data_IF_473459137656
#
_entry.id   IF_473459137656
#
_cell.length_a   1.000
_cell.length_b   1.000
_cell.length_c   1.000
_cell.angle_alpha   90.00
_cell.angle_beta   90.00
_cell.angle_gamma   90.00
#
_symmetry.space_group_name_H-M   'P 1'
#
loop_
_entity.id
_entity.type
_entity.pdbx_description
1 polymer ?
#
# COMPACT_ATOMS: atom_id res chain seq x y z
N UNK A 1 0.48 12.45 1.92
CA UNK A 1 1.41 11.15 2.76
C UNK A 1 -0.15 10.74 3.63
N UNK A 2 -0.20 9.64 3.82
CA UNK A 2 -1.49 8.53 4.99
C UNK A 2 -0.29 8.02 5.75
N UNK A 3 -0.24 8.19 7.27
CA UNK A 3 0.37 7.46 8.58
C UNK A 3 -0.43 6.88 8.89
N UNK A 4 0.15 5.39 9.10
CA UNK A 4 -0.56 4.62 10.15
C UNK A 4 0.62 3.83 11.19
N UNK A 5 1.04 4.16 11.95
CA UNK A 5 2.01 3.92 12.63
C UNK A 5 1.94 2.09 13.31
N UNK A 6 0.48 1.30 13.55
CA UNK A 6 0.65 0.17 13.74
C UNK A 6 -0.94 -0.55 13.07
N UNK A 7 -0.70 -1.76 12.31
CA UNK A 7 -2.19 -1.99 11.93
C UNK A 7 -2.00 -3.81 12.07
N UNK A 8 -3.19 -4.37 11.63
CA UNK A 8 -2.96 -5.56 11.10
C UNK A 8 -3.92 -6.28 10.09
N UNK A 9 -4.00 -7.18 10.01
CA UNK A 9 -4.59 -7.56 8.43
C UNK A 9 -3.81 -7.48 7.27
N UNK A 10 -5.21 -6.79 6.30
CA UNK A 10 -4.99 -6.15 4.80
C UNK A 10 -5.71 -4.68 5.04
N UNK A 11 -5.24 -3.72 5.85
CA UNK A 11 -5.62 -2.71 5.82
C UNK A 11 -6.47 -2.15 4.65
N UNK A 12 -8.15 -2.13 4.49
CA UNK A 12 -8.49 -1.19 3.37
C UNK A 12 -7.63 0.44 3.33
N UNK A 13 -8.08 1.11 4.32
CA UNK A 13 -7.39 2.55 4.17
C UNK A 13 -6.25 2.69 3.11
N UNK A 14 -5.25 1.71 3.11
CA UNK A 14 -4.02 1.10 2.36
C UNK A 14 -4.51 1.84 0.93
N UNK A 15 -5.57 1.04 0.98
CA UNK A 15 -6.12 0.75 -0.60
C UNK A 15 -6.20 2.19 -1.24
N UNK A 16 -7.51 2.73 -0.59
CA UNK A 16 -8.25 3.73 -0.46
C UNK A 16 -7.45 5.04 -0.48
N UNK A 17 -6.24 5.06 0.05
CA UNK A 17 -5.32 5.67 0.22
C UNK A 17 -4.33 6.13 -1.19
N UNK A 18 -4.42 4.85 -1.89
CA UNK A 18 -3.29 4.19 -2.87
C UNK A 18 -4.37 4.68 -4.03
N UNK A 19 -5.33 4.56 -4.17
CA UNK A 19 -6.99 4.87 -5.16
C UNK A 19 -6.66 6.18 -5.38
N UNK A 20 -5.92 7.13 -4.40
CA UNK A 20 -6.33 8.50 -4.67
C UNK A 20 -4.61 9.11 -5.08
N UNK A 21 -3.63 8.05 -5.30
CA UNK A 21 -2.77 8.67 -5.22
C UNK A 21 -1.83 8.52 -4.42
N UNK A 22 -2.09 8.43 -2.76
CA UNK A 22 -1.83 8.99 -1.39
C UNK A 22 -0.39 8.47 -1.08
N UNK A 23 0.33 8.43 -1.10
CA UNK A 23 1.57 7.57 -0.46
C UNK A 23 1.40 7.22 1.17
N UNK A 24 2.03 5.91 1.63
CA UNK A 24 2.01 5.57 2.96
C UNK A 24 3.19 5.20 3.62
N UNK A 25 2.89 5.78 4.51
CA UNK A 25 4.31 5.37 6.14
C UNK A 25 3.42 4.90 7.20
N UNK A 26 4.04 3.49 6.90
CA UNK A 26 3.97 2.70 7.93
C UNK A 26 5.38 2.62 9.22
N UNK A 27 5.41 1.64 10.12
CA UNK A 27 6.30 1.06 10.91
C UNK A 27 6.28 -0.96 10.44
N UNK A 28 6.98 -1.06 11.29
CA UNK A 28 7.31 -2.80 11.20
C UNK A 28 6.18 -2.82 12.29
N UNK A 29 5.65 -2.81 13.04
CA UNK A 29 4.45 -2.83 14.25
C UNK A 29 2.97 -3.18 13.48
N UNK A 30 3.54 -3.92 11.91
CA UNK A 30 1.78 -4.30 11.48
C UNK A 30 2.14 -5.23 10.64
N UNK A 31 1.64 -6.27 9.60
CA UNK A 31 1.79 -7.19 9.09
C UNK A 31 2.38 -6.89 7.69
N UNK A 32 3.05 -7.63 7.52
CA UNK A 32 4.29 -7.63 6.44
C UNK A 32 3.68 -7.50 4.84
N UNK A 33 3.49 -6.38 4.19
CA UNK A 33 2.81 -6.18 2.70
C UNK A 33 3.80 -5.64 2.32
N UNK A 34 4.35 -6.73 1.48
CA UNK A 34 5.42 -6.54 0.35
C UNK A 34 5.82 -5.54 -0.73
N UNK A 35 3.91 -5.42 -0.88
CA UNK A 35 3.92 -3.98 -2.02
C UNK A 35 4.10 -2.71 -1.28
N UNK A 36 4.17 -2.64 -0.13
CA UNK A 36 4.87 -0.90 0.16
C UNK A 36 5.70 -0.11 0.12
N UNK A 37 6.96 -0.90 0.71
CA UNK A 37 8.45 -0.34 1.17
C UNK A 37 8.53 -0.09 -0.14
N UNK A 38 9.35 1.64 -0.55
CA UNK A 38 10.10 1.52 -1.51
C UNK A 38 9.35 1.59 -2.92
N UNK A 39 8.24 1.44 -2.57
CA UNK A 39 7.09 1.19 -4.20
C UNK A 39 6.44 2.34 -3.92
N UNK A 40 5.26 2.29 -3.00
CA UNK A 40 4.08 3.03 -2.41
C UNK A 40 4.53 4.01 -1.78
N UNK A 41 5.60 4.20 -1.02
CA UNK A 41 5.75 4.48 0.61
C UNK A 41 6.57 3.98 1.17
N UNK A 42 6.67 3.91 2.81
CA UNK A 42 7.93 3.66 3.35
C UNK A 42 7.43 2.84 4.37
N UNK A 43 8.18 1.40 4.87
CA UNK A 43 7.59 1.14 6.30
C UNK A 43 8.98 0.96 7.08
N UNK A 44 8.62 1.91 7.94
CA UNK A 44 10.00 2.50 9.04
C UNK A 44 9.96 1.29 10.31
N UNK A 45 11.27 1.77 11.18
CA UNK A 45 11.16 1.46 12.54
C UNK A 45 10.31 1.93 13.57
N UNK A 46 9.71 1.77 14.12
CA UNK A 46 8.50 2.14 15.37
C UNK A 46 8.84 3.44 15.90
N UNK A 47 9.61 4.09 15.40
CA UNK A 47 9.99 5.82 16.13
C UNK A 47 9.44 6.37 15.74
N UNK A 48 9.28 7.67 16.82
CA UNK A 48 9.09 9.18 16.31
C UNK A 48 9.59 9.74 14.99
N UNK A 49 11.04 9.30 15.68
CA UNK A 49 12.17 9.79 14.68
C UNK A 49 12.45 9.47 12.91
N UNK A 50 12.20 7.94 12.91
CA UNK A 50 12.00 7.17 11.61
C UNK A 50 11.00 7.89 11.03
N UNK A 51 9.56 7.56 11.70
CA UNK A 51 7.77 8.39 10.98
C UNK A 51 8.62 9.83 10.40
N UNK A 52 8.74 10.53 11.21
CA UNK A 52 9.06 11.80 10.75
C UNK A 52 10.11 12.15 9.78
N UNK A 53 11.31 11.33 9.83
CA UNK A 53 11.92 11.25 8.53
C UNK A 53 11.30 10.96 7.18
N UNK A 54 10.81 10.00 7.02
CA UNK A 54 9.87 9.22 5.87
C UNK A 54 8.92 9.82 5.64
N UNK A 55 8.06 10.90 6.54
CA UNK A 55 7.34 12.30 5.87
C UNK A 55 7.74 12.98 5.36
N UNK A 56 8.92 13.80 6.00
CA UNK A 56 9.57 14.64 5.56
C UNK A 56 10.10 14.14 4.19
N UNK A 57 10.56 13.21 3.73
CA UNK A 57 10.98 12.51 2.52
C UNK A 57 10.16 12.93 1.53
N UNK A 58 8.93 12.49 1.74
CA UNK A 58 7.78 12.33 0.97
C UNK A 58 7.27 13.58 0.44
N UNK A 59 7.04 14.78 1.59
CA UNK A 59 6.83 15.90 1.39
C UNK A 59 7.58 16.82 0.61
N UNK A 60 9.40 16.74 1.15
CA UNK A 60 9.95 17.56 0.24
C UNK A 60 10.75 17.16 -0.65
N UNK A 61 10.70 15.86 -1.35
CA UNK A 61 10.75 15.39 -2.78
C UNK A 61 9.91 15.18 -3.71
N UNK A 62 9.88 16.57 -4.32
CA UNK A 62 8.47 16.22 -5.53
C UNK A 62 8.59 15.27 -6.93
N UNK A 63 9.31 15.01 -6.83
CA UNK A 63 9.52 13.67 -7.50
C UNK A 63 9.53 12.27 -6.69
N UNK A 64 9.67 12.18 -6.10
CA UNK A 64 9.63 11.00 -4.84
C UNK A 64 8.36 10.55 -4.72
N UNK A 65 7.19 11.98 -4.43
CA UNK A 65 6.09 11.78 -3.87
C UNK A 65 5.03 11.59 -5.44
N UNK A 66 5.59 12.19 -6.43
CA UNK A 66 5.25 12.11 -7.70
C UNK A 66 5.07 10.23 -8.05
N UNK A 67 6.30 9.82 -7.98
CA UNK A 67 6.69 8.34 -8.20
C UNK A 67 5.81 7.77 -7.26
N UNK A 68 5.56 7.89 -6.12
CA UNK A 68 4.94 6.85 -5.14
C UNK A 68 2.95 7.36 -5.07
N UNK A 69 2.96 8.30 -5.70
CA UNK A 69 1.73 8.51 -6.14
C UNK A 69 1.16 7.62 -7.47
N UNK A 70 1.87 7.60 -8.87
CA UNK A 70 2.06 6.77 -9.86
C UNK A 70 1.90 5.31 -9.42
N UNK A 71 2.63 4.54 -8.59
CA UNK A 71 2.44 3.55 -7.92
C UNK A 71 1.73 3.12 -7.18
N UNK A 72 0.78 4.05 -6.31
CA UNK A 72 -0.26 3.92 -5.55
C UNK A 72 -1.46 3.37 -6.67
N UNK A 73 -1.44 4.14 -7.62
CA UNK A 73 -2.47 4.38 -8.60
C UNK A 73 -2.46 2.62 -9.42
N UNK A 74 -1.15 2.33 -9.83
CA UNK A 74 -0.69 1.48 -10.51
C UNK A 74 -1.39 0.00 -9.43
N UNK A 75 -0.51 -0.06 -8.23
CA UNK A 75 -0.36 -1.19 -7.58
C UNK A 75 -2.20 -1.16 -7.28
N UNK A 76 -3.13 -0.53 -6.97
CA UNK A 76 -4.51 -0.66 -6.60
C UNK A 76 -5.26 -0.95 -8.57
N UNK A 77 -4.85 -0.29 -9.29
CA UNK A 77 -5.70 -1.25 -10.61
C UNK A 77 -4.82 -2.28 -11.02
N UNK A 78 -3.90 -2.76 -10.81
CA UNK A 78 -3.13 -3.85 -11.58
C UNK A 78 -3.33 -5.24 -10.65
N UNK A 79 -3.13 -5.14 -8.56
CA UNK A 79 -3.55 -6.20 -8.12
C UNK A 79 -5.16 -6.17 -7.22
N UNK A 80 -5.60 -4.93 -7.25
CA UNK A 80 -6.42 -5.02 -6.03
C UNK A 80 -7.55 -4.23 -6.84
N UNK A 81 -7.82 -4.08 -8.30
CA UNK A 81 -9.36 -3.53 -8.81
C UNK A 81 -10.27 -4.54 -8.22
N UNK A 82 -11.34 -4.14 -8.09
CA UNK A 82 -12.80 -5.18 -7.53
C UNK A 82 -12.44 -6.20 -8.73
N UNK A 83 -12.27 -5.43 -10.15
CA UNK A 83 -12.65 -6.68 -11.08
C UNK A 83 -11.63 -7.74 -11.01
N UNK A 84 -10.04 -7.10 -10.46
CA UNK A 84 -8.65 -8.46 -10.24
C UNK A 84 -9.10 -9.47 -9.37
N UNK A 85 -9.99 -8.63 -8.36
CA UNK A 85 -10.15 -9.46 -6.91
C UNK A 85 -11.04 -10.89 -7.31
N UNK A 86 -12.11 -9.97 -7.97
CA UNK A 86 -13.60 -11.27 -8.97
C UNK A 86 -13.13 -12.20 -9.51
N UNK A 87 -12.03 -11.74 -10.22
CA UNK A 87 -11.60 -12.69 -11.45
C UNK A 87 -10.78 -13.91 -11.02
N UNK A 88 -9.84 -13.48 -9.68
CA UNK A 88 -9.03 -14.59 -9.11
C UNK A 88 -10.05 -15.13 -8.01
N UNK A 89 -10.71 -14.82 -7.87
CA UNK A 89 -12.05 -15.35 -6.54
C UNK A 89 -12.92 -16.40 -7.57
N UNK A 90 -13.28 -15.72 -8.64
CA UNK A 90 -14.53 -16.58 -9.91
C UNK A 90 -13.56 -18.01 -9.84
N UNK A 91 -12.30 -17.70 -10.23
CA UNK A 91 -11.09 -18.36 -11.32
C UNK A 91 -10.88 -19.59 -10.05
N UNK A 92 -11.35 -19.63 -8.89
CA UNK A 92 -10.44 -20.07 -7.90
C UNK A 92 -11.61 -21.19 -7.62
N UNK A 93 -12.97 -20.52 -7.72
CA UNK A 93 -14.16 -21.51 -7.33
C UNK A 93 -14.37 -22.47 -8.43
N UNK A 94 -14.33 -22.41 -9.49
CA UNK A 94 -14.32 -22.67 -10.61
C UNK A 94 -13.42 -23.75 -10.15
N UNK A 95 -11.93 -23.69 -10.40
CA UNK A 95 -11.31 -25.14 -10.51
C UNK A 95 -11.51 -26.04 -8.47
N UNK A 96 -12.08 -25.19 -7.63
CA UNK A 96 -12.71 -26.32 -7.09
C UNK A 96 -13.97 -27.21 -7.32
N UNK A 97 -15.00 -26.70 -7.76
CA UNK A 97 -15.75 -27.03 -8.63
C UNK A 97 -15.78 -28.31 -9.87
N UNK A 98 -14.82 -27.69 -10.31
CA UNK A 98 -14.76 -29.05 -11.52
C UNK A 98 -13.63 -30.00 -10.89
N UNK A 99 -13.40 -29.87 -9.95
CA UNK A 99 -12.29 -31.27 -9.27
C UNK A 99 -13.70 -31.86 -8.31
#
# INVERSE_FOLDING_TARGET
>A
VFVTPSFYGFPMTFLESCAVGTPIVTTSLGDTLEWIDGNVGYVTRPTPRDLAEAVYRIISDDELRRKFSRNCIKVVISNFSLEKVVERLESLYEEIVKR
#
